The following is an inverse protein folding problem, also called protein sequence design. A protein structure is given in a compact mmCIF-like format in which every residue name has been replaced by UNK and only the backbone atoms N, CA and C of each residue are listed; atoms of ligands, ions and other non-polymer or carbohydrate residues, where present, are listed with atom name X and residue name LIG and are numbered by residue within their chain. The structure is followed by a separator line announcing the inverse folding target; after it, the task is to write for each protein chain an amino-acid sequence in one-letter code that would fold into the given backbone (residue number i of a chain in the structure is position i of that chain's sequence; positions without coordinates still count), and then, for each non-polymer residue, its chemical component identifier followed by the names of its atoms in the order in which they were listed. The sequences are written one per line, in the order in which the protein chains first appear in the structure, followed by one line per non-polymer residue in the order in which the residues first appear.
data_IF_392842801032
#
_entry.id   IF_392842801032
#
_cell.length_a   1.000
_cell.length_b   1.000
_cell.length_c   1.000
_cell.angle_alpha   90.00
_cell.angle_beta   90.00
_cell.angle_gamma   90.00
#
_symmetry.space_group_name_H-M   'P 1'
#
loop_
_entity.id
_entity.type
_entity.pdbx_description
1 polymer ?
#
# COMPACT_ATOMS: atom_id res chain seq x y z
N UNK A 1 -11.61 1.18 -55.65
CA UNK A 1 -12.65 0.51 -55.43
C UNK A 1 -12.43 0.38 -53.79
N UNK A 2 -12.93 0.73 -52.67
CA UNK A 2 -13.06 0.77 -51.50
C UNK A 2 -14.17 -0.13 -50.85
N UNK A 3 -13.72 -1.59 -50.85
CA UNK A 3 -14.71 -2.62 -50.43
C UNK A 3 -14.96 -2.25 -49.13
N UNK A 4 -16.00 -1.50 -48.65
CA UNK A 4 -16.36 -2.06 -46.93
C UNK A 4 -17.49 -2.98 -46.90
N UNK A 5 -16.63 -4.23 -46.38
CA UNK A 5 -17.24 -5.41 -45.75
C UNK A 5 -17.68 -5.18 -44.79
N UNK A 6 -19.43 -5.98 -44.70
CA UNK A 6 -19.91 -6.41 -43.77
C UNK A 6 -20.87 -5.15 -43.05
N UNK A 7 -21.97 -4.44 -43.52
CA UNK A 7 -23.13 -4.01 -42.79
C UNK A 7 -23.74 -5.52 -42.37
N UNK A 8 -24.05 -5.59 -40.90
CA UNK A 8 -24.93 -6.65 -40.23
C UNK A 8 -26.37 -5.94 -40.31
N UNK A 9 -27.16 -7.17 -40.46
CA UNK A 9 -28.02 -7.02 -40.92
C UNK A 9 -29.11 -6.59 -39.71
N UNK A 10 -29.38 -6.31 -39.49
CA UNK A 10 -30.02 -5.23 -38.14
C UNK A 10 -31.47 -5.79 -37.97
N UNK A 11 -31.73 -6.78 -38.20
CA UNK A 11 -33.31 -7.60 -37.71
C UNK A 11 -33.27 -8.62 -36.50
N UNK A 12 -32.47 -8.30 -36.13
CA UNK A 12 -32.29 -8.75 -34.31
C UNK A 12 -32.65 -7.56 -33.14
N UNK A 13 -33.36 -8.01 -31.99
CA UNK A 13 -33.13 -6.35 -31.16
C UNK A 13 -31.97 -6.93 -30.47
N UNK A 14 -31.17 -5.89 -30.54
CA UNK A 14 -29.89 -6.07 -29.46
C UNK A 14 -29.46 -6.41 -28.25
N UNK A 15 -31.25 -6.44 -27.83
CA UNK A 15 -31.69 -6.73 -26.30
C UNK A 15 -33.07 -8.06 -26.68
N UNK A 16 -32.31 -8.98 -25.72
CA UNK A 16 -33.32 -9.88 -25.83
C UNK A 16 -34.56 -10.11 -25.08
N UNK A 17 -36.08 -10.21 -25.77
CA UNK A 17 -37.04 -10.24 -25.32
C UNK A 17 -37.28 -10.91 -24.45
N UNK A 18 -36.66 -12.39 -24.05
CA UNK A 18 -36.85 -13.09 -23.04
C UNK A 18 -36.23 -13.32 -22.45
N UNK A 19 -36.34 -13.16 -21.23
CA UNK A 19 -35.41 -13.61 -19.97
C UNK A 19 -35.35 -15.04 -19.64
N UNK A 20 -35.01 -15.86 -19.23
CA UNK A 20 -35.02 -17.38 -18.82
C UNK A 20 -34.10 -17.06 -17.35
N UNK A 21 -33.59 -16.59 -17.17
CA UNK A 21 -32.43 -16.53 -15.88
C UNK A 21 -33.30 -15.40 -14.68
N UNK A 22 -33.13 -15.90 -13.60
CA UNK A 22 -32.85 -14.83 -12.59
C UNK A 22 -31.82 -13.78 -12.61
N UNK A 23 -32.06 -12.34 -12.17
CA UNK A 23 -31.10 -11.42 -12.11
C UNK A 23 -30.54 -11.39 -10.69
N UNK A 24 -29.20 -11.63 -10.57
CA UNK A 24 -28.58 -11.38 -9.01
C UNK A 24 -28.60 -10.25 -8.81
N UNK A 25 -29.23 -10.08 -7.12
CA UNK A 25 -29.48 -8.58 -6.70
C UNK A 25 -28.08 -8.19 -6.00
N UNK A 26 -27.59 -7.39 -5.54
CA UNK A 26 -26.80 -6.94 -5.43
C UNK A 26 -26.43 -6.88 -4.12
N UNK A 27 -25.99 -7.34 -3.14
CA UNK A 27 -25.87 -7.25 -1.34
C UNK A 27 -24.93 -6.35 -1.08
N UNK A 28 -24.87 -5.08 -0.71
CA UNK A 28 -24.72 -3.79 -0.92
C UNK A 28 -23.26 -4.28 0.04
N UNK A 29 -22.92 -5.22 1.25
CA UNK A 29 -21.86 -5.35 2.08
C UNK A 29 -21.34 -6.19 1.39
N UNK A 30 -21.82 -7.38 0.79
CA UNK A 30 -20.56 -8.19 0.45
C UNK A 30 -19.93 -7.65 -0.56
N UNK A 31 -20.98 -7.02 -1.89
CA UNK A 31 -19.91 -6.56 -3.30
C UNK A 31 -18.73 -5.36 -2.83
N UNK A 32 -19.52 -4.58 -1.68
CA UNK A 32 -18.28 -3.79 -1.04
C UNK A 32 -17.29 -4.41 -0.31
N UNK A 33 -17.27 -5.71 0.21
CA UNK A 33 -16.16 -6.04 1.20
C UNK A 33 -15.29 -7.28 0.02
N UNK A 34 -15.71 -7.41 -0.76
CA UNK A 34 -14.59 -7.92 -1.80
C UNK A 34 -14.13 -7.42 -3.03
N UNK A 35 -14.51 -5.44 -2.53
CA UNK A 35 -13.35 -4.67 -3.57
C UNK A 35 -12.48 -4.44 -2.28
N UNK A 36 -12.50 -4.69 -1.62
CA UNK A 36 -11.54 -3.64 -0.36
C UNK A 36 -10.51 -4.97 0.11
N UNK A 37 -11.16 -6.59 -0.96
CA UNK A 37 -9.63 -7.62 -0.60
C UNK A 37 -9.15 -7.60 -2.06
N UNK A 38 -9.67 -6.77 -3.06
CA UNK A 38 -8.54 -6.47 -4.70
C UNK A 38 -7.49 -5.92 -3.72
N UNK A 39 -7.31 -4.89 -3.35
CA UNK A 39 -6.34 -3.65 -2.93
C UNK A 39 -5.59 -4.08 -1.55
N UNK A 40 -4.40 -4.68 -1.49
CA UNK A 40 -4.33 -4.79 -0.03
C UNK A 40 -4.78 -6.15 0.88
N UNK A 41 -4.73 -6.06 1.98
CA UNK A 41 -4.74 -6.66 2.95
C UNK A 41 -4.33 -7.71 3.35
N UNK A 42 -4.70 -8.84 3.63
CA UNK A 42 -3.89 -10.44 4.24
C UNK A 42 -3.39 -10.94 2.50
N UNK A 43 -3.71 -10.60 1.44
CA UNK A 43 -3.73 -11.45 0.67
C UNK A 43 -2.77 -9.92 -0.34
N UNK A 44 -2.22 -9.21 0.35
CA UNK A 44 -1.75 -7.90 -0.31
C UNK A 44 -0.22 -8.47 -1.31
N UNK A 45 -0.01 -9.32 -0.88
CA UNK A 45 1.81 -9.77 -1.63
C UNK A 45 1.16 -10.72 -2.75
N UNK A 46 0.01 -11.29 -3.24
CA UNK A 46 -0.51 -12.05 -3.95
C UNK A 46 -1.34 -12.04 -4.69
N UNK A 47 -2.31 -11.09 -4.61
CA UNK A 47 -3.39 -10.71 -5.68
C UNK A 47 -3.08 -9.89 -7.21
N UNK A 48 -3.72 -9.17 -7.34
CA UNK A 48 -3.47 -8.82 -9.21
C UNK A 48 -2.56 -7.39 -8.76
N UNK A 49 -3.20 -6.60 -7.68
CA UNK A 49 -1.61 -5.67 -7.81
C UNK A 49 -0.67 -5.72 -6.90
N UNK A 50 -0.41 -6.67 -6.70
CA UNK A 50 0.85 -6.85 -6.25
C UNK A 50 1.64 -7.36 -7.69
N UNK A 51 1.29 -7.97 -8.49
CA UNK A 51 1.75 -8.28 -9.73
C UNK A 51 1.65 -7.05 -10.69
N UNK A 52 1.60 -5.93 -10.49
CA UNK A 52 1.64 -4.85 -11.04
C UNK A 52 3.22 -4.18 -10.77
N UNK A 53 3.78 -4.58 -9.74
CA UNK A 53 4.97 -4.69 -9.17
C UNK A 53 6.03 -6.01 -9.22
N UNK A 54 6.70 -5.66 -10.25
CA UNK A 54 7.84 -7.06 -10.26
C UNK A 54 8.53 -7.07 -9.18
N UNK A 55 9.16 -5.89 -9.45
CA UNK A 55 10.71 -5.41 -8.70
C UNK A 55 10.45 -4.20 -7.75
N UNK A 56 9.94 -5.04 -6.94
CA UNK A 56 9.76 -4.06 -5.10
C UNK A 56 11.50 -4.86 -4.34
N UNK A 57 12.65 -4.34 -3.74
CA UNK A 57 12.94 -4.64 -3.07
C UNK A 57 13.46 -3.81 -2.23
N UNK A 58 13.93 -4.43 -0.76
CA UNK A 58 14.39 -4.46 0.40
C UNK A 58 15.32 -5.00 1.05
N UNK A 59 16.61 -5.61 0.00
CA UNK A 59 17.30 -5.81 0.70
C UNK A 59 18.43 -5.33 1.23
N UNK A 60 19.23 -5.79 2.40
CA UNK A 60 20.11 -4.97 3.20
C UNK A 60 21.32 -4.82 2.23
N UNK A 61 21.55 -5.23 1.10
CA UNK A 61 22.85 -4.81 0.39
C UNK A 61 22.09 -3.81 -0.55
N UNK A 62 20.77 -3.71 -0.77
CA UNK A 62 20.90 -2.23 -1.52
C UNK A 62 20.01 -1.22 -0.94
N UNK A 63 19.74 -1.70 0.43
CA UNK A 63 19.27 -0.72 1.78
C UNK A 63 19.96 -0.77 3.09
N UNK A 64 21.01 0.21 3.05
CA UNK A 64 21.75 -0.35 4.76
C UNK A 64 20.96 0.61 5.67
N UNK A 65 20.44 0.36 6.93
CA UNK A 65 20.10 0.71 7.98
C UNK A 65 20.92 0.96 9.07
N UNK A 66 21.09 2.02 9.56
CA UNK A 66 22.07 1.81 10.92
C UNK A 66 20.74 3.09 11.90
N UNK A 67 20.77 2.49 13.25
CA UNK A 67 20.53 3.16 14.52
C UNK A 67 21.34 3.69 15.71
N UNK A 68 21.03 5.14 16.03
CA UNK A 68 21.88 5.26 17.07
C UNK A 68 20.58 5.26 18.27
N UNK A 69 20.64 5.19 19.54
CA UNK A 69 19.87 5.59 20.30
C UNK A 69 20.03 6.63 21.45
N UNK A 70 19.54 7.62 21.45
CA UNK A 70 20.07 8.92 22.23
C UNK A 70 20.27 8.30 23.68
N UNK A 71 20.54 8.69 24.32
CA UNK A 71 20.73 8.10 25.95
C UNK A 71 19.64 9.19 26.41
N UNK A 72 19.67 8.84 27.64
CA UNK A 72 18.88 9.17 28.69
C UNK A 72 17.17 9.49 28.16
N UNK A 73 16.79 9.34 27.16
CA UNK A 73 15.40 10.02 26.62
C UNK A 73 15.43 11.34 26.31
N UNK A 74 16.67 11.42 26.26
CA UNK A 74 16.76 13.05 25.19
C UNK A 74 16.32 13.27 24.00
N UNK A 75 16.20 14.33 23.68
CA UNK A 75 15.94 14.87 22.39
C UNK A 75 17.15 15.58 21.66
N UNK A 76 18.57 14.87 21.07
CA UNK A 76 19.42 15.34 20.89
C UNK A 76 19.30 16.36 19.44
N UNK A 77 20.21 17.56 19.49
CA UNK A 77 20.32 18.05 18.08
C UNK A 77 20.78 17.51 17.12
N UNK A 78 20.15 18.21 15.77
CA UNK A 78 20.66 17.05 14.53
C UNK A 78 22.35 17.20 14.30
N UNK A 79 22.91 18.27 14.80
CA UNK A 79 24.29 17.92 14.73
C UNK A 79 24.89 17.16 15.85
N UNK A 80 24.58 17.25 16.72
CA UNK A 80 24.84 16.05 18.10
C UNK A 80 24.61 14.36 17.52
N UNK A 81 23.65 14.60 16.69
CA UNK A 81 23.13 12.80 16.50
C UNK A 81 24.02 12.44 15.45
N UNK A 82 24.34 13.21 14.45
CA UNK A 82 25.23 13.03 13.06
C UNK A 82 26.50 12.64 13.55
N UNK A 83 26.60 13.14 14.89
CA UNK A 83 28.31 12.88 15.41
C UNK A 83 28.48 11.36 16.03
N UNK A 84 27.78 10.04 16.07
CA UNK A 84 27.73 9.56 16.93
C UNK A 84 27.71 8.37 16.38
N UNK A 85 28.07 6.97 17.14
CA UNK A 85 28.58 5.47 16.35
C UNK A 85 27.24 5.22 16.19
N UNK A 86 26.67 4.77 15.06
CA UNK A 86 25.40 4.48 14.42
C UNK A 86 25.73 2.63 13.97
N UNK A 87 24.85 1.50 14.89
CA UNK A 87 24.85 0.50 14.88
C UNK A 87 24.27 -0.29 13.16
N UNK A 88 24.26 -0.82 12.80
CA UNK A 88 23.63 -1.74 11.95
C UNK A 88 22.15 -2.10 12.45
N UNK A 89 21.05 -2.09 11.64
CA UNK A 89 19.84 -2.09 12.27
C UNK A 89 18.99 -2.65 10.79
N UNK A 90 18.17 -3.55 11.15
CA UNK A 90 17.32 -4.20 10.31
C UNK A 90 15.62 -4.55 10.50
N UNK A 91 14.93 -4.72 9.67
CA UNK A 91 13.83 -4.90 9.46
C UNK A 91 13.25 -5.72 10.92
N UNK A 92 11.88 -5.49 11.84
CA UNK A 92 11.83 -6.48 12.73
C UNK A 92 12.71 -6.02 13.67
N UNK A 93 13.42 -5.37 14.23
CA UNK A 93 14.22 -4.91 15.08
C UNK A 93 13.08 -3.51 15.64
N UNK A 94 13.42 -4.26 17.26
CA UNK A 94 12.42 -3.89 18.30
C UNK A 94 13.86 -2.55 18.82
N UNK A 95 12.73 -1.47 19.02
CA UNK A 95 13.48 -0.14 19.55
C UNK A 95 12.79 0.27 21.00
N UNK A 96 13.47 1.24 21.11
CA UNK A 96 13.14 1.43 23.35
C UNK A 96 11.71 1.68 24.08
N UNK A 97 11.72 2.10 24.48
CA UNK A 97 10.31 2.55 25.69
C UNK A 97 9.98 3.93 24.63
N UNK A 98 8.86 4.11 25.01
CA UNK A 98 7.96 5.36 25.05
C UNK A 98 8.53 6.43 25.22
N UNK A 99 8.84 7.60 24.41
CA UNK A 99 9.49 9.05 25.11
C UNK A 99 8.10 9.78 26.55
N UNK A 100 9.09 9.46 27.85
CA UNK A 100 7.53 10.87 28.48
C UNK A 100 8.56 12.28 27.88
N UNK A 101 7.36 12.70 27.20
CA UNK A 101 7.62 14.27 27.41
C UNK A 101 7.87 15.14 28.15
N UNK A 102 8.86 15.08 28.38
CA UNK A 102 9.05 16.22 29.80
C UNK A 102 8.70 16.98 29.21
N UNK A 103 7.94 18.66 30.20
CA UNK A 103 7.67 19.91 29.72
C UNK A 103 8.67 20.23 28.85
N UNK A 104 9.99 19.77 29.31
CA UNK A 104 11.27 21.22 29.11
C UNK A 104 11.69 20.95 27.41
N UNK A 105 10.91 20.10 26.86
CA UNK A 105 11.71 20.21 24.94
C UNK A 105 10.37 20.93 24.41
N UNK A 106 10.57 22.48 24.44
CA UNK A 106 9.77 23.24 23.66
C UNK A 106 9.61 22.42 22.15
N UNK A 107 8.52 23.08 21.74
CA UNK A 107 7.66 23.18 20.44
C UNK A 107 8.89 23.84 19.88
N UNK A 108 9.63 24.14 19.05
CA UNK A 108 10.06 24.43 17.71
C UNK A 108 8.98 24.41 16.64
N UNK A 109 8.43 25.64 16.46
CA UNK A 109 7.29 25.95 16.02
C UNK A 109 8.24 26.31 14.26
N UNK A 110 7.64 25.58 13.35
CA UNK A 110 8.10 25.19 12.12
C UNK A 110 6.63 25.42 11.31
#
# INVERSE_FOLDING_TARGET
MCEHHRARPSSLPDYPSLNHGTGAKWVKPLTQNRLNTFVGGHFSDVNLSSMLFTHRVDDSHRVKLEVWSAPGLSKPLFQEAMKQNFKPAKKGDSFGPSCKLSPACWCLRC
#
